data_IF_006658470259
#
_entry.id   IF_006658470259
#
_cell.length_a   1.000
_cell.length_b   1.000
_cell.length_c   1.000
_cell.angle_alpha   90.00
_cell.angle_beta   90.00
_cell.angle_gamma   90.00
#
_symmetry.space_group_name_H-M   'P 1'
#
loop_
_entity.id
_entity.type
_entity.pdbx_description
1 polymer ?
#
# COMPACT_ATOMS: atom_id res chain seq x y z
N UNK A 1 -15.95 0.69 -12.98
CA UNK A 1 -14.40 1.48 -13.66
C UNK A 1 -14.39 1.13 -15.19
N UNK A 2 -14.88 0.39 -15.90
CA UNK A 2 -14.65 0.20 -17.67
C UNK A 2 -15.81 1.10 -18.50
N UNK A 3 -16.64 1.76 -17.18
CA UNK A 3 -17.72 2.67 -18.11
C UNK A 3 -17.99 3.92 -18.10
N UNK A 4 -16.85 4.75 -17.95
CA UNK A 4 -16.93 6.11 -17.82
C UNK A 4 -15.78 7.03 -18.13
N UNK A 5 -14.62 6.94 -19.33
CA UNK A 5 -14.07 7.95 -19.76
C UNK A 5 -13.56 8.73 -19.43
N UNK A 6 -15.41 9.72 -19.10
CA UNK A 6 -15.27 11.56 -18.96
C UNK A 6 -14.71 11.53 -17.54
N UNK A 7 -14.76 10.66 -16.54
CA UNK A 7 -14.86 11.38 -15.24
C UNK A 7 -13.27 10.79 -14.11
N UNK A 8 -12.41 11.10 -15.02
CA UNK A 8 -11.15 10.58 -14.53
C UNK A 8 -10.27 11.47 -15.09
N UNK A 9 -9.84 12.12 -13.51
CA UNK A 9 -8.76 13.39 -14.78
C UNK A 9 -7.37 12.14 -15.48
N UNK A 10 -6.80 12.80 -16.55
CA UNK A 10 -5.96 12.39 -17.53
C UNK A 10 -4.95 11.65 -17.10
N UNK A 11 -4.34 12.25 -15.99
CA UNK A 11 -3.21 11.77 -14.75
C UNK A 11 -3.41 10.68 -14.60
N UNK A 12 -4.54 9.86 -13.96
CA UNK A 12 -4.97 9.05 -13.28
C UNK A 12 -5.90 7.85 -14.19
N UNK A 13 -6.06 8.42 -15.25
CA UNK A 13 -6.40 7.31 -16.11
C UNK A 13 -6.09 6.83 -17.45
N UNK A 14 -5.80 5.29 -17.04
CA UNK A 14 -5.34 4.29 -17.49
C UNK A 14 -5.95 3.10 -17.70
N UNK A 15 -5.65 2.82 -19.46
CA UNK A 15 -6.15 1.60 -19.72
C UNK A 15 -5.36 0.17 -18.78
N UNK A 16 -4.61 0.62 -18.32
CA UNK A 16 -3.60 -0.32 -17.24
C UNK A 16 -3.70 -0.25 -15.55
N UNK A 17 -5.37 0.64 -15.49
CA UNK A 17 -5.59 0.81 -14.03
C UNK A 17 -5.94 -0.47 -13.02
N UNK A 18 -6.50 -1.90 -13.86
CA UNK A 18 -6.60 -3.05 -13.44
C UNK A 18 -5.24 -3.58 -12.94
N UNK A 19 -4.40 -3.47 -14.18
CA UNK A 19 -2.80 -3.80 -13.57
C UNK A 19 -2.36 -3.16 -12.42
N UNK A 20 -2.45 -1.71 -12.36
CA UNK A 20 -1.78 -1.03 -11.27
C UNK A 20 -2.91 -1.40 -9.75
N UNK A 21 -3.98 -1.74 -9.96
CA UNK A 21 -4.79 -2.20 -8.81
C UNK A 21 -4.19 -3.97 -8.17
N UNK A 22 -3.66 -4.17 -8.94
CA UNK A 22 -3.17 -5.76 -9.12
C UNK A 22 -2.05 -5.37 -8.25
N UNK A 23 -1.09 -4.95 -8.72
CA UNK A 23 0.32 -5.00 -8.49
C UNK A 23 0.08 -4.18 -7.16
N UNK A 24 -0.46 -3.16 -6.82
CA UNK A 24 -0.78 -2.66 -5.82
C UNK A 24 -1.20 -3.35 -4.40
N UNK A 25 -2.34 -4.40 -4.73
CA UNK A 25 -2.98 -5.47 -3.88
C UNK A 25 -1.55 -6.29 -3.62
N UNK A 26 -0.71 -6.76 -4.52
CA UNK A 26 0.53 -7.86 -3.81
C UNK A 26 1.60 -7.03 -2.92
N UNK A 27 1.70 -5.60 -3.10
CA UNK A 27 3.24 -4.85 -2.12
C UNK A 27 2.08 -4.65 -1.06
N UNK A 28 0.91 -4.76 -1.12
CA UNK A 28 0.06 -4.30 0.23
C UNK A 28 0.07 -5.54 1.04
N UNK A 29 -0.43 -6.59 0.46
CA UNK A 29 -0.37 -8.18 1.09
C UNK A 29 0.97 -8.53 1.86
N UNK A 30 2.00 -7.87 0.71
CA UNK A 30 3.36 -8.50 1.23
C UNK A 30 3.77 -7.47 2.80
N UNK A 31 3.57 -6.09 2.20
CA UNK A 31 3.51 -5.38 3.55
C UNK A 31 2.90 -5.76 4.80
N UNK A 32 1.27 -5.99 4.59
CA UNK A 32 0.38 -6.83 5.73
C UNK A 32 0.83 -7.60 6.54
N UNK A 33 1.59 -9.05 5.68
CA UNK A 33 2.19 -10.33 6.41
C UNK A 33 3.45 -9.64 7.33
N UNK A 34 4.12 -8.38 6.81
CA UNK A 34 5.52 -8.35 7.59
C UNK A 34 4.38 -7.31 8.61
N UNK A 35 3.99 -6.93 8.85
CA UNK A 35 3.02 -6.37 9.90
C UNK A 35 2.21 -7.08 10.98
N UNK A 36 1.42 -8.15 10.23
CA UNK A 36 0.65 -9.25 11.15
C UNK A 36 2.14 -10.06 11.53
N UNK A 37 3.03 -10.40 11.28
CA UNK A 37 4.17 -11.36 11.53
C UNK A 37 4.77 -10.35 12.76
N UNK A 38 4.92 -9.51 12.63
CA UNK A 38 5.66 -8.34 13.59
C UNK A 38 4.72 -8.28 15.13
N UNK A 39 3.20 -8.26 14.46
CA UNK A 39 2.20 -7.61 15.68
C UNK A 39 2.28 -9.25 16.58
N UNK A 40 2.46 -10.49 15.91
CA UNK A 40 2.21 -12.02 15.94
C UNK A 40 3.14 -11.93 16.79
N UNK A 41 4.64 -11.80 17.02
CA UNK A 41 5.82 -11.89 17.16
C UNK A 41 5.70 -11.05 18.87
N UNK A 42 5.40 -10.04 18.62
CA UNK A 42 5.37 -9.04 19.75
C UNK A 42 3.84 -9.71 21.21
N UNK A 43 2.93 -10.40 20.28
CA UNK A 43 1.83 -10.25 21.52
C UNK A 43 2.01 -11.98 21.91
N UNK A 44 2.66 -12.87 21.20
CA UNK A 44 2.78 -14.40 21.46
C UNK A 44 3.95 -14.74 21.82
N UNK A 45 4.90 -14.06 22.15
CA UNK A 45 6.14 -13.82 22.80
C UNK A 45 6.54 -15.07 24.05
N UNK A 46 5.24 -14.95 24.64
CA UNK A 46 5.18 -16.43 25.68
C UNK A 46 4.68 -17.97 25.39
N UNK A 47 4.47 -17.82 23.96
CA UNK A 47 4.19 -19.05 23.60
C UNK A 47 5.06 -19.37 22.90
N UNK A 48 5.66 -19.20 22.17
CA UNK A 48 7.00 -19.61 21.41
C UNK A 48 8.16 -19.98 21.96
N UNK A 49 8.27 -21.36 22.23
CA UNK A 49 9.21 -21.90 22.74
C UNK A 49 10.53 -22.01 22.86
N UNK A 50 11.09 -22.40 21.10
CA UNK A 50 12.07 -22.37 20.36
C UNK A 50 11.91 -20.97 19.18
N UNK A 51 12.22 -19.72 20.17
CA UNK A 51 12.16 -18.64 19.37
C UNK A 51 13.87 -18.27 18.91
N UNK A 52 14.22 -18.24 17.25
CA UNK A 52 15.46 -17.53 17.02
C UNK A 52 15.26 -16.37 16.20
N UNK A 53 15.13 -14.98 17.18
CA UNK A 53 15.23 -14.00 16.46
C UNK A 53 16.12 -13.71 14.93
N UNK A 54 16.99 -14.35 14.76
CA UNK A 54 17.53 -13.82 13.31
C UNK A 54 17.23 -15.08 12.21
N UNK A 55 16.35 -15.65 12.57
CA UNK A 55 15.76 -16.77 11.22
C UNK A 55 14.48 -15.69 11.35
N UNK A 56 13.56 -14.99 12.40
CA UNK A 56 12.48 -14.04 11.71
C UNK A 56 12.61 -12.90 10.98
N UNK A 57 14.05 -12.25 11.68
CA UNK A 57 14.64 -10.99 10.75
C UNK A 57 15.50 -11.66 9.22
N UNK A 58 15.83 -12.57 9.42
CA UNK A 58 15.92 -13.01 7.98
C UNK A 58 15.02 -13.04 6.81
N UNK A 59 13.44 -13.70 7.69
CA UNK A 59 12.43 -14.08 6.64
C UNK A 59 12.25 -12.66 6.46
N UNK A 60 11.97 -11.59 7.09
CA UNK A 60 11.70 -10.46 7.17
C UNK A 60 11.89 -9.88 6.38
N UNK A 61 13.49 -9.37 5.81
CA UNK A 61 14.10 -9.08 5.09
C UNK A 61 14.23 -9.95 3.41
N UNK A 62 13.72 -11.15 3.71
CA UNK A 62 13.61 -12.01 2.49
C UNK A 62 12.00 -11.58 2.22
N UNK A 63 10.98 -10.88 3.33
CA UNK A 63 9.84 -10.34 2.30
C UNK A 63 10.15 -9.23 1.67
N UNK A 64 10.72 -8.24 2.64
CA UNK A 64 11.70 -6.95 1.74
C UNK A 64 11.81 -6.93 0.53
N UNK A 65 12.18 -8.04 0.29
CA UNK A 65 13.52 -8.06 -1.16
C UNK A 65 12.28 -7.71 -2.04
N UNK A 66 11.13 -9.32 -2.05
CA UNK A 66 9.92 -8.88 -2.72
C UNK A 66 8.98 -8.16 -2.64
N UNK A 67 8.95 -7.30 -1.14
CA UNK A 67 7.91 -5.98 -1.87
C UNK A 67 8.74 -4.68 -2.67
N UNK A 68 10.31 -4.35 -2.62
CA UNK A 68 10.90 -3.99 -2.98
C UNK A 68 11.04 -3.96 -4.94
N UNK A 69 10.58 -5.15 -5.54
CA UNK A 69 10.56 -5.77 -6.59
C UNK A 69 9.21 -5.37 -6.73
N UNK A 70 8.52 -5.32 -5.78
CA UNK A 70 6.89 -5.53 -6.36
C UNK A 70 6.74 -3.30 -6.66
N UNK A 71 7.37 -2.79 -5.65
CA UNK A 71 7.31 -1.14 -5.60
C UNK A 71 8.23 -0.71 -7.03
N UNK A 72 9.30 -1.04 -7.64
CA UNK A 72 9.94 -0.93 -8.63
C UNK A 72 9.21 -1.19 -10.05
N UNK A 73 8.45 -2.15 -9.87
CA UNK A 73 7.28 -2.61 -11.15
C UNK A 73 6.69 -1.79 -11.55
N UNK A 74 5.55 -1.55 -10.01
CA UNK A 74 4.89 -0.40 -9.99
C UNK A 74 5.50 1.34 -10.65
N UNK A 75 6.54 1.16 -10.57
CA UNK A 75 6.81 2.40 -10.33
C UNK A 75 7.21 2.74 -12.12
N UNK A 76 8.15 1.52 -12.55
CA UNK A 76 8.64 1.41 -13.78
C UNK A 76 6.89 1.13 -14.65
N UNK A 77 5.94 0.54 -14.31
CA UNK A 77 4.87 0.71 -15.20
C UNK A 77 3.96 2.36 -15.11
N UNK A 78 4.23 3.10 -13.97
CA UNK A 78 3.60 4.52 -13.86
C UNK A 78 4.84 5.60 -14.79
N UNK A 79 5.78 5.18 -15.08
CA UNK A 79 6.89 6.03 -15.69
C UNK A 79 6.30 5.66 -17.29
N UNK A 80 6.00 4.20 -17.90
CA UNK A 80 5.76 3.94 -18.63
C UNK A 80 4.14 4.30 -19.53
N UNK A 81 3.51 4.21 -18.44
CA UNK A 81 2.00 5.27 -18.30
C UNK A 81 2.14 6.41 -18.82
N UNK A 82 2.87 7.19 -18.17
CA UNK A 82 2.99 8.26 -18.11
C UNK A 82 3.43 8.75 -19.56
N UNK A 83 4.84 8.14 -19.99
CA UNK A 83 5.05 8.19 -21.38
C UNK A 83 4.29 8.16 -22.80
N UNK A 84 3.02 6.99 -22.62
CA UNK A 84 2.68 6.69 -23.61
C UNK A 84 1.12 7.44 -23.79
N UNK A 85 0.72 8.15 -22.77
CA UNK A 85 -0.66 8.87 -22.69
C UNK A 85 -0.12 10.36 -22.91
N UNK A 86 1.44 10.89 -23.30
CA UNK A 86 1.81 12.34 -23.03
C UNK A 86 1.32 13.15 -22.39
N UNK A 87 1.34 12.85 -20.88
CA UNK A 87 0.63 13.39 -19.86
C UNK A 87 1.59 14.38 -18.93
N UNK A 88 3.32 14.51 -19.66
CA UNK A 88 3.91 15.46 -19.36
C UNK A 88 3.31 16.44 -19.15
N UNK A 89 2.76 17.31 -19.72
CA UNK A 89 2.04 18.73 -19.84
C UNK A 89 1.89 18.97 -18.26
N UNK A 90 1.17 17.95 -17.79
CA UNK A 90 -0.27 17.79 -16.91
C UNK A 90 0.53 17.73 -15.49
N UNK A 91 1.59 17.63 -15.46
CA UNK A 91 2.74 17.49 -14.20
C UNK A 91 2.92 18.74 -13.41
N UNK A 92 3.17 20.17 -14.28
CA UNK A 92 3.13 21.30 -13.83
C UNK A 92 1.83 21.84 -13.39
N UNK A 93 0.53 21.13 -13.51
CA UNK A 93 -0.42 21.87 -12.25
C UNK A 93 -0.79 21.51 -10.93
N UNK A 94 -1.47 21.95 -10.18
CA UNK A 94 -1.38 21.99 -8.70
C UNK A 94 -1.36 20.43 -8.54
N UNK A 95 -2.07 19.98 -9.40
CA UNK A 95 -2.68 18.12 -9.06
C UNK A 95 -1.23 17.14 -9.57
N UNK A 96 -0.41 17.76 -10.35
CA UNK A 96 0.56 17.23 -10.87
C UNK A 96 1.81 17.17 -9.91
N UNK A 97 1.54 18.14 -9.33
CA UNK A 97 2.62 18.27 -7.79
C UNK A 97 1.78 16.94 -6.73
N UNK A 98 0.55 16.80 -6.45
CA UNK A 98 0.24 16.31 -5.68
C UNK A 98 0.31 14.41 -6.24
N UNK A 99 0.36 14.06 -7.17
CA UNK A 99 0.88 13.10 -7.82
C UNK A 99 2.35 12.59 -7.54
N UNK A 100 3.06 13.46 -8.46
CA UNK A 100 4.24 13.54 -7.55
C UNK A 100 4.54 13.01 -5.79
N UNK A 101 4.43 14.13 -5.31
CA UNK A 101 4.12 13.98 -3.83
C UNK A 101 4.12 12.69 -3.51
N UNK A 102 2.34 11.85 -3.79
CA UNK A 102 2.29 10.13 -4.09
C UNK A 102 3.58 9.16 -4.55
N UNK A 103 3.55 9.47 -5.70
CA UNK A 103 4.57 8.77 -6.35
C UNK A 103 6.19 8.48 -5.75
N UNK A 104 6.99 9.97 -5.50
CA UNK A 104 7.91 10.30 -4.90
C UNK A 104 8.31 9.36 -3.16
N UNK A 105 6.62 10.30 -2.50
CA UNK A 105 6.70 10.05 -1.25
C UNK A 105 6.64 8.26 -0.99
N UNK A 106 5.64 8.16 -1.21
CA UNK A 106 4.80 6.53 -1.13
C UNK A 106 5.67 5.53 -1.90
N UNK A 107 6.15 5.65 -3.03
CA UNK A 107 6.78 4.36 -3.92
C UNK A 107 7.94 4.61 -3.63
N UNK A 108 8.95 5.48 -4.27
CA UNK A 108 9.99 5.69 -4.31
C UNK A 108 11.00 6.35 -2.81
N UNK A 109 10.17 6.94 -2.02
CA UNK A 109 11.34 6.56 -1.14
C UNK A 109 11.41 5.78 0.09
N UNK A 110 9.78 4.78 0.15
CA UNK A 110 9.98 3.41 0.92
C UNK A 110 10.65 2.82 -0.18
N UNK A 111 11.11 2.60 -1.30
CA UNK A 111 11.65 1.51 -1.68
C UNK A 111 13.19 1.71 -2.19
N UNK A 112 13.34 3.13 -1.59
CA UNK A 112 14.99 3.25 -1.72
C UNK A 112 15.17 3.10 -0.05
N UNK A 113 14.67 3.18 0.87
CA UNK A 113 14.82 3.21 2.31
C UNK A 113 14.83 1.46 2.45
N UNK A 114 13.98 0.58 1.61
CA UNK A 114 13.85 -0.65 1.95
C UNK A 114 15.57 -1.40 1.43
N UNK A 115 15.57 -0.97 0.03
CA UNK A 115 17.04 -1.37 -0.29
C UNK A 115 18.15 -0.81 0.63
N UNK A 116 18.04 0.11 1.21
CA UNK A 116 19.19 0.60 2.57
C UNK A 116 19.33 -0.93 3.16
N UNK A 117 18.12 -0.84 4.33
CA UNK A 117 17.78 -1.64 5.06
C UNK A 117 18.21 -2.97 4.68
N UNK A 118 17.57 -3.44 3.86
CA UNK A 118 18.33 -4.97 3.09
C UNK A 118 19.91 -5.09 3.25
N UNK A 119 20.69 -4.41 2.73
CA UNK A 119 22.28 -4.14 3.03
C UNK A 119 22.27 -3.84 4.19
N UNK A 120 21.96 -3.19 5.26
CA UNK A 120 22.18 -3.43 6.71
C UNK A 120 21.76 -4.44 7.45
N UNK A 121 20.80 -5.46 6.82
CA UNK A 121 20.39 -5.95 7.64
C UNK A 121 19.53 -5.79 8.58
N UNK A 122 18.97 -4.63 9.00
CA UNK A 122 17.77 -3.83 9.72
C UNK A 122 16.81 -4.00 9.50
N UNK A 123 16.18 -5.36 10.39
CA UNK A 123 14.53 -5.90 9.98
C UNK A 123 13.50 -4.51 10.71
N UNK A 124 14.18 -3.80 11.79
CA UNK A 124 13.15 -3.03 11.85
C UNK A 124 12.74 -2.17 11.79
N UNK A 125 13.98 -0.98 10.31
CA UNK A 125 13.49 -0.21 9.72
C UNK A 125 12.36 -0.69 8.30
N UNK A 126 12.74 -2.32 8.14
CA UNK A 126 11.78 -2.91 7.31
C UNK A 126 10.29 -3.37 7.48
N UNK A 127 9.99 -3.05 9.04
CA UNK A 127 8.99 -3.21 9.86
C UNK A 127 8.51 -1.79 10.29
N UNK A 128 9.26 -0.88 9.76
CA UNK A 128 8.40 0.83 9.51
C UNK A 128 8.12 0.78 8.56
N UNK A 129 8.96 0.84 7.55
CA UNK A 129 8.57 1.11 6.17
C UNK A 129 7.62 0.11 5.22
N UNK A 130 6.83 -0.77 5.61
CA UNK A 130 5.94 -2.07 5.72
C UNK A 130 4.89 -1.22 6.11
N UNK A 131 4.57 -0.78 7.58
CA UNK A 131 4.19 0.54 7.80
C UNK A 131 3.46 1.99 6.83
N UNK A 132 4.80 2.28 6.32
CA UNK A 132 4.27 3.62 5.77
C UNK A 132 4.01 2.88 4.09
N UNK A 133 4.30 1.60 3.66
CA UNK A 133 3.65 1.13 2.24
C UNK A 133 2.50 0.92 2.45
N UNK A 134 2.18 0.20 3.34
CA UNK A 134 0.89 -0.25 3.77
C UNK A 134 -0.26 1.47 3.28
N UNK A 135 0.18 2.11 4.37
CA UNK A 135 -0.52 3.37 4.58
C UNK A 135 -0.48 4.22 3.36
N UNK A 136 0.59 4.30 2.27
CA UNK A 136 0.37 4.70 1.13
C UNK A 136 0.24 4.38 0.13
N UNK A 137 -0.38 3.16 0.07
CA UNK A 137 -1.94 1.65 -0.82
C UNK A 137 -3.04 2.73 -0.05
N UNK A 138 -3.37 2.66 0.51
CA UNK A 138 -4.30 3.24 1.49
C UNK A 138 -4.72 4.89 0.96
N UNK A 139 -3.95 5.57 1.22
CA UNK A 139 -3.65 7.05 -0.02
C UNK A 139 -3.66 6.70 -1.37
N UNK A 140 -3.22 5.85 -1.81
CA UNK A 140 -3.19 5.49 -3.20
C UNK A 140 -4.78 5.37 -3.53
N UNK A 141 -5.63 4.33 -2.59
CA UNK A 141 -6.65 4.01 -2.93
C UNK A 141 -7.72 5.47 -2.79
N UNK A 142 -7.88 6.24 -1.97
CA UNK A 142 -8.36 7.56 -1.53
C UNK A 142 -8.20 8.30 -2.89
N UNK A 143 -7.04 8.41 -2.99
CA UNK A 143 -6.46 9.87 -4.23
C UNK A 143 -7.53 9.19 -5.47
N UNK A 144 -7.39 7.49 -6.26
CA UNK A 144 -7.73 7.79 -7.29
C UNK A 144 -9.20 7.44 -6.79
N UNK A 145 -9.76 6.85 -5.74
CA UNK A 145 -11.36 7.44 -5.46
C UNK A 145 -12.41 8.58 -5.09
N UNK A 146 -11.43 9.51 -4.71
CA UNK A 146 -11.85 10.99 -4.37
C UNK A 146 -11.25 12.01 -5.44
N UNK A 147 -9.97 12.08 -5.34
CA UNK A 147 -9.07 12.64 -6.51
C UNK A 147 -9.54 12.62 -8.07
N UNK A 148 -8.93 11.57 -8.38
CA UNK A 148 -9.43 11.45 -9.28
C UNK A 148 -10.77 11.01 -9.89
N UNK A 149 -12.27 10.75 -9.30
CA UNK A 149 -13.56 10.63 -9.58
C UNK A 149 -13.74 12.16 -9.50
N UNK A 150 -14.54 12.38 -10.29
CA UNK A 150 -15.39 13.67 -10.25
C UNK A 150 -14.34 14.64 -9.93
N UNK A 151 -13.12 14.87 -11.03
CA UNK A 151 -12.08 16.18 -10.86
C UNK A 151 -12.93 17.66 -11.16
N UNK A 152 -13.92 17.15 -12.44
CA UNK A 152 -15.04 19.07 -13.05
C UNK A 152 -15.31 19.33 -11.79
N UNK A 153 -15.69 18.83 -10.84
CA UNK A 153 -16.34 19.54 -9.55
C UNK A 153 -15.90 20.13 -8.65
N UNK A 154 -16.06 21.48 -7.97
CA UNK A 154 -15.58 22.21 -7.38
C UNK A 154 -15.59 21.30 -5.93
N UNK A 155 -14.01 21.13 -5.49
CA UNK A 155 -14.30 20.93 -3.62
C UNK A 155 -15.59 20.87 -2.30
N UNK A 156 -16.06 22.08 -2.85
CA UNK A 156 -17.15 21.98 -1.95
C UNK A 156 -17.98 20.87 -2.50
N UNK A 157 -18.68 20.23 -3.54
CA UNK A 157 -19.38 19.47 -3.97
C UNK A 157 -18.94 18.01 -4.02
N UNK A 158 -17.92 17.45 -3.19
CA UNK A 158 -17.05 16.66 -2.98
C UNK A 158 -17.86 15.73 -2.22
N UNK A 159 -17.96 14.29 -2.49
CA UNK A 159 -18.02 13.30 -1.39
C UNK A 159 -17.81 13.77 0.03
N UNK A 160 -18.13 13.97 0.77
CA UNK A 160 -17.33 13.80 2.36
C UNK A 160 -18.73 12.56 2.70
N UNK A 161 -17.49 11.48 3.02
CA UNK A 161 -18.36 10.10 3.49
C UNK A 161 -19.20 10.75 4.79
N UNK A 162 -20.10 10.00 4.96
CA UNK A 162 -21.27 9.91 5.89
C UNK A 162 -20.79 9.34 7.45
N UNK A 163 -21.21 9.85 8.50
CA UNK A 163 -20.50 9.16 9.90
C UNK A 163 -20.44 7.65 10.11
N UNK A 164 -21.68 7.11 9.10
CA UNK A 164 -22.27 5.78 8.69
C UNK A 164 -21.15 4.78 8.01
N UNK A 165 -20.82 5.56 6.78
CA UNK A 165 -19.66 4.99 5.97
C UNK A 165 -18.33 5.21 6.82
N UNK A 166 -17.96 5.72 7.58
CA UNK A 166 -16.82 5.66 8.38
C UNK A 166 -17.21 4.49 9.47
N UNK A 167 -18.19 4.29 10.21
CA UNK A 167 -18.42 3.47 11.27
C UNK A 167 -18.29 2.21 10.06
N UNK A 168 -19.29 2.12 9.57
CA UNK A 168 -19.64 0.83 8.81
C UNK A 168 -17.81 0.25 8.18
N UNK A 169 -17.25 0.85 7.79
CA UNK A 169 -15.28 0.83 7.29
C UNK A 169 -14.69 0.22 8.79
N UNK A 170 -14.70 0.96 9.92
CA UNK A 170 -14.31 0.71 11.19
C UNK A 170 -14.65 -0.74 11.37
N UNK A 171 -16.37 -1.10 11.07
CA UNK A 171 -16.98 -2.43 11.55
C UNK A 171 -16.29 -3.24 10.97
N UNK A 172 -15.90 -3.01 9.43
CA UNK A 172 -14.97 -4.41 8.46
C UNK A 172 -13.84 -4.86 9.26
N UNK A 173 -13.20 -3.51 9.25
CA UNK A 173 -11.57 -3.42 10.04
C UNK A 173 -11.72 -4.43 10.99
N UNK A 174 -12.67 -4.00 12.17
CA UNK A 174 -12.96 -4.95 13.36
C UNK A 174 -13.21 -6.45 13.20
N UNK A 175 -14.33 -6.69 12.35
CA UNK A 175 -14.40 -8.03 11.95
C UNK A 175 -13.20 -9.07 11.27
N UNK A 176 -12.30 -8.29 10.61
CA UNK A 176 -11.16 -8.67 9.71
C UNK A 176 -10.23 -9.12 10.97
N UNK A 177 -10.13 -8.63 11.69
CA UNK A 177 -9.50 -8.33 13.09
C UNK A 177 -9.68 -9.55 14.30
N UNK A 178 -10.74 -9.29 14.05
CA UNK A 178 -11.36 -10.91 15.22
C UNK A 178 -11.40 -11.69 14.35
N UNK A 179 -11.97 -11.95 13.17
CA UNK A 179 -11.58 -13.15 12.39
C UNK A 179 -10.68 -13.57 12.39
N UNK A 180 -9.55 -13.01 12.31
CA UNK A 180 -8.18 -13.13 11.97
C UNK A 180 -7.67 -13.72 13.99
N UNK A 181 -7.68 -12.79 14.57
CA UNK A 181 -7.59 -13.63 16.11
C UNK A 181 -8.10 -14.77 16.61
N UNK A 182 -9.48 -14.98 16.04
CA UNK A 182 -10.03 -16.31 16.33
C UNK A 182 -9.91 -17.75 15.54
N UNK A 183 -8.83 -17.10 14.05
CA UNK A 183 -8.33 -18.34 13.58
C UNK A 183 -7.31 -18.73 13.94
N UNK A 184 -6.41 -17.42 14.31
CA UNK A 184 -5.19 -17.89 15.04
C UNK A 184 -5.02 -18.74 16.36
N UNK A 185 -6.04 -18.67 17.04
CA UNK A 185 -6.22 -19.35 18.57
C UNK A 185 -6.55 -20.76 18.47
N UNK A 186 -7.54 -21.06 17.15
CA UNK A 186 -7.85 -22.51 17.05
C UNK A 186 -7.38 -23.50 16.09
N UNK A 187 -6.32 -22.83 15.54
CA UNK A 187 -4.97 -23.33 14.20
C UNK A 187 -4.08 -23.13 14.75
N UNK A 188 -3.28 -24.81 14.72
CA UNK A 188 -1.72 -24.02 14.92
C UNK A 188 -0.63 -24.02 14.14
N UNK A 189 -0.67 -22.79 13.76
CA UNK A 189 0.07 -21.88 12.98
C UNK A 189 1.16 -21.47 12.97
N UNK A 190 1.82 -21.25 14.09
CA UNK A 190 2.85 -21.05 14.75
C UNK A 190 3.87 -21.81 14.83
N UNK A 191 3.73 -23.32 14.22
CA UNK A 191 4.73 -24.21 14.21
C UNK A 191 5.83 -24.25 13.16
#
# INVERSE_FOLDING_TARGET
>A
FLIAPSKIHPLWYSALLPLFFLISAVFAGISMVIIESTISHKIFKEYIKEFDEKDFDRKTIGLAKALVVSLFVYLILKILDLTHYDNWHYLNTDYGYWYLFEIVGFVMTPALILINAIKTNNAKVVRVVAFVVAFGVIVNRFNVSLIAYNWYIPLSDKYYPTWMEVALSLGVVTLIILFYRFIVRRMPILS
#
